data_IF_811482418399
#
_entry.id   IF_811482418399
#
_cell.length_a   1.000
_cell.length_b   1.000
_cell.length_c   1.000
_cell.angle_alpha   90.00
_cell.angle_beta   90.00
_cell.angle_gamma   90.00
#
_symmetry.space_group_name_H-M   'P 1'
#
loop_
_entity.id
_entity.type
_entity.pdbx_description
1 polymer ?
#
# COMPACT_ATOMS: atom_id res chain seq x y z
N UNK A 1 -16.27 -9.10 2.65
CA UNK A 1 -14.82 -9.40 2.06
C UNK A 1 -14.60 -8.62 1.35
N UNK A 2 -15.41 -8.00 0.26
CA UNK A 2 -15.35 -7.47 -0.94
C UNK A 2 -14.66 -5.68 0.17
N UNK A 3 -15.06 -5.48 0.96
CA UNK A 3 -14.32 -4.15 1.42
C UNK A 3 -13.22 -4.03 1.12
N UNK A 4 -12.65 -5.41 2.30
CA UNK A 4 -11.40 -5.33 2.46
C UNK A 4 -10.20 -5.52 1.43
N UNK A 5 -10.60 -6.41 0.51
CA UNK A 5 -10.31 -6.21 -0.88
C UNK A 5 -9.91 -5.52 -1.35
N UNK A 6 -11.17 -4.23 -1.75
CA UNK A 6 -10.81 -3.12 -2.08
C UNK A 6 -10.40 -2.35 -1.47
N UNK A 7 -9.98 -2.01 -0.62
CA UNK A 7 -8.78 -1.11 0.35
C UNK A 7 -7.70 -1.67 0.04
N UNK A 8 -7.34 -2.84 0.19
CA UNK A 8 -5.71 -3.32 -0.20
C UNK A 8 -5.63 -2.84 -1.95
N UNK A 9 -6.62 -3.43 -2.64
CA UNK A 9 -5.95 -2.97 -4.11
C UNK A 9 -5.97 -1.73 -4.48
N UNK A 10 -7.01 -0.87 -3.84
CA UNK A 10 -6.22 0.76 -3.89
C UNK A 10 -5.48 1.13 -3.48
N UNK A 11 -5.12 0.39 -1.93
CA UNK A 11 -3.40 0.96 -1.60
C UNK A 11 -2.58 0.53 -2.98
N UNK A 12 -2.45 -0.90 -3.27
CA UNK A 12 -1.41 -0.94 -3.90
C UNK A 12 -1.77 -0.36 -5.74
N UNK A 13 -2.61 0.49 -5.71
CA UNK A 13 -3.12 1.08 -7.43
C UNK A 13 -2.31 2.07 -6.65
N UNK A 14 -2.41 2.88 -5.85
CA UNK A 14 -1.88 3.94 -4.94
C UNK A 14 -0.17 4.18 -5.59
N UNK A 15 0.54 3.08 -4.62
CA UNK A 15 1.77 2.84 -4.90
C UNK A 15 1.99 2.73 -6.25
N UNK A 16 1.84 1.88 -7.15
CA UNK A 16 1.99 1.73 -8.63
C UNK A 16 1.81 3.08 -9.29
N UNK A 17 0.50 3.97 -9.11
CA UNK A 17 0.57 5.13 -9.49
C UNK A 17 1.79 6.00 -9.16
N UNK A 18 2.22 5.76 -7.97
CA UNK A 18 3.39 6.62 -7.00
C UNK A 18 5.14 6.26 -8.62
N UNK A 19 5.32 4.98 -8.56
CA UNK A 19 6.10 4.70 -9.44
C UNK A 19 5.89 4.91 -11.30
N UNK A 20 4.93 5.19 -11.56
CA UNK A 20 4.49 5.59 -12.42
C UNK A 20 4.72 7.12 -12.61
N UNK A 21 4.69 7.94 -11.46
CA UNK A 21 5.17 8.96 -11.98
C UNK A 21 6.89 9.19 -12.19
N UNK A 22 7.42 8.51 -11.87
CA UNK A 22 8.67 8.62 -11.55
C UNK A 22 9.11 7.98 -13.06
N UNK A 23 8.26 7.52 -13.61
CA UNK A 23 8.79 6.59 -15.02
C UNK A 23 8.89 5.05 -15.23
N UNK A 24 8.64 4.72 -13.58
CA UNK A 24 9.11 3.23 -13.92
C UNK A 24 7.83 2.48 -13.81
N UNK A 25 7.65 2.12 -14.57
CA UNK A 25 6.45 1.55 -15.66
C UNK A 25 6.22 -0.16 -15.27
N UNK A 26 7.11 -0.55 -15.25
CA UNK A 26 7.61 -2.62 -14.88
C UNK A 26 7.21 -2.55 -13.20
N UNK A 27 7.52 -1.52 -12.17
CA UNK A 27 7.10 -1.50 -10.86
C UNK A 27 5.42 -1.45 -11.04
N UNK A 28 5.04 -0.21 -11.85
CA UNK A 28 3.76 0.37 -11.86
C UNK A 28 2.92 -0.86 -12.18
N UNK A 29 3.17 -1.81 -13.24
CA UNK A 29 2.45 -2.93 -13.53
C UNK A 29 2.34 -4.34 -12.60
N UNK A 30 3.45 -4.29 -12.12
CA UNK A 30 3.95 -5.40 -10.66
C UNK A 30 3.07 -4.77 -9.49
N UNK A 31 2.87 -3.61 -9.19
CA UNK A 31 1.96 -3.26 -8.13
C UNK A 31 0.69 -2.82 -8.10
N UNK A 32 0.50 -2.78 -9.43
CA UNK A 32 -1.24 -3.27 -10.64
C UNK A 32 -1.63 -4.02 -10.01
N UNK A 33 -0.72 -5.45 -10.24
CA UNK A 33 -1.25 -6.81 -10.42
C UNK A 33 -1.39 -7.47 -9.09
N UNK A 34 -0.51 -6.49 -8.03
CA UNK A 34 -0.06 -7.44 -7.12
C UNK A 34 -1.39 -7.89 -6.17
N UNK A 35 -2.91 -6.93 -6.50
CA UNK A 35 -4.01 -7.44 -5.50
C UNK A 35 -4.73 -8.99 -5.98
N UNK A 36 -4.16 -8.96 -7.10
CA UNK A 36 -5.13 -10.71 -7.81
C UNK A 36 -4.16 -11.94 -6.87
N UNK A 37 -2.95 -11.39 -6.65
CA UNK A 37 -2.36 -12.45 -5.10
C UNK A 37 -3.70 -12.65 -4.18
N UNK A 38 -4.36 -11.89 -4.16
CA UNK A 38 -5.56 -12.07 -3.05
C UNK A 38 -6.54 -13.06 -3.42
N UNK A 39 -6.86 -13.27 -5.27
CA UNK A 39 -7.42 -14.88 -5.25
C UNK A 39 -7.14 -15.89 -5.07
N UNK A 40 -5.37 -16.20 -4.81
CA UNK A 40 -5.06 -17.28 -4.15
C UNK A 40 -5.11 -17.38 -2.51
N UNK A 41 -5.94 -18.14 -2.50
CA UNK A 41 -6.30 -18.49 -1.34
C UNK A 41 -5.09 -19.29 -0.04
N UNK A 42 -3.72 -18.49 -0.93
CA UNK A 42 -2.71 -19.09 -0.11
C UNK A 42 -2.30 -18.08 0.95
N UNK A 43 -1.97 -18.36 2.38
CA UNK A 43 -1.18 -17.85 3.54
C UNK A 43 -0.41 -16.73 3.09
N UNK A 44 1.01 -17.29 2.47
CA UNK A 44 2.01 -16.73 2.19
C UNK A 44 1.61 -15.54 1.55
N UNK A 45 1.13 -16.06 0.51
CA UNK A 45 0.39 -14.70 -0.70
C UNK A 45 -0.17 -13.54 0.69
N UNK A 46 -1.07 -13.68 0.85
CA UNK A 46 -1.53 -12.71 1.58
C UNK A 46 -0.47 -11.82 3.06
N UNK A 47 0.41 -12.71 2.86
CA UNK A 47 1.35 -12.08 4.45
C UNK A 47 2.81 -10.91 3.21
N UNK A 48 2.87 -11.90 2.18
CA UNK A 48 3.45 -11.30 1.07
C UNK A 48 2.70 -9.67 0.72
N UNK A 49 1.94 -9.67 0.17
CA UNK A 49 1.35 -8.27 0.13
C UNK A 49 0.94 -7.91 1.53
N UNK A 50 0.75 -7.80 2.69
CA UNK A 50 1.25 -7.32 3.39
C UNK A 50 2.45 -6.64 4.24
N UNK A 51 3.77 -7.74 3.80
CA UNK A 51 4.74 -6.92 4.09
C UNK A 51 5.42 -5.78 3.18
N UNK A 52 4.75 -6.39 1.80
CA UNK A 52 5.02 -5.27 1.25
C UNK A 52 4.17 -3.79 1.70
N UNK A 53 2.82 -3.57 1.97
CA UNK A 53 2.30 -2.56 2.27
C UNK A 53 2.91 -1.72 3.43
N UNK A 54 3.88 -2.79 4.28
CA UNK A 54 4.15 -2.10 5.75
C UNK A 54 5.80 -1.37 4.94
N UNK A 55 6.33 -2.01 4.14
CA UNK A 55 7.50 -1.79 3.49
C UNK A 55 6.99 -0.59 2.28
N UNK A 56 6.47 -0.48 1.91
CA UNK A 56 5.81 1.03 0.93
C UNK A 56 5.61 1.92 2.01
N UNK A 57 4.57 1.75 2.92
CA UNK A 57 4.09 2.86 4.00
C UNK A 57 5.90 3.58 4.14
N UNK A 58 7.00 2.86 4.47
CA UNK A 58 8.11 3.48 5.10
C UNK A 58 8.71 4.02 4.42
N UNK A 59 9.45 3.28 3.60
CA UNK A 59 10.10 3.66 2.02
C UNK A 59 9.53 4.36 0.87
N UNK A 60 7.77 4.36 0.37
CA UNK A 60 7.95 4.91 -0.44
C UNK A 60 7.01 6.24 0.23
N UNK A 61 6.23 5.99 0.91
CA UNK A 61 5.36 7.28 1.17
C UNK A 61 6.03 8.26 2.22
N UNK A 62 6.75 7.33 3.12
CA UNK A 62 7.99 7.97 4.15
C UNK A 62 8.87 9.10 3.56
N UNK A 63 9.60 8.14 3.15
CA UNK A 63 10.91 8.69 2.72
C UNK A 63 10.80 9.74 1.26
N UNK A 64 9.69 9.52 0.13
CA UNK A 64 9.82 10.10 -0.69
C UNK A 64 8.51 11.40 -0.21
N UNK A 65 7.65 11.24 0.71
CA UNK A 65 7.01 12.06 1.43
C UNK A 65 7.90 13.22 1.99
N UNK A 66 8.46 12.69 2.96
CA UNK A 66 9.90 13.70 3.60
C UNK A 66 10.73 14.53 2.37
N UNK A 67 11.29 14.29 1.40
CA UNK A 67 12.11 14.46 0.08
C UNK A 67 11.11 15.29 -0.32
N UNK A 68 9.70 15.07 -1.00
CA UNK A 68 9.04 16.20 -1.29
C UNK A 68 8.58 17.61 -0.59
N UNK A 69 8.27 17.12 0.67
CA UNK A 69 8.06 18.48 1.58
C UNK A 69 9.40 19.43 1.72
N UNK A 70 10.26 18.47 2.19
CA UNK A 70 11.89 19.39 1.66
C UNK A 70 11.87 20.41 0.93
N UNK A 71 11.67 19.27 -0.50
CA UNK A 71 11.82 20.49 -1.96
C UNK A 71 10.92 21.21 -1.30
N UNK A 72 9.59 21.33 -0.99
CA UNK A 72 8.74 22.54 -1.33
C UNK A 72 9.49 23.56 -0.03
N UNK A 73 9.74 23.07 0.92
CA UNK A 73 10.31 24.34 2.38
C UNK A 73 11.37 25.13 1.47
N UNK A 74 12.51 24.57 0.89
CA UNK A 74 13.58 25.14 0.10
C UNK A 74 13.28 25.82 -1.08
N UNK A 75 12.25 25.56 -1.80
CA UNK A 75 11.76 26.63 -2.88
C UNK A 75 10.43 27.24 -1.98
N UNK A 76 10.37 27.53 -1.31
CA UNK A 76 9.70 28.58 -0.15
C UNK A 76 7.71 28.02 -0.94
N UNK A 77 7.65 27.20 -1.47
CA UNK A 77 6.51 26.61 -1.68
C UNK A 77 5.46 26.26 -0.90
N UNK A 78 3.80 26.51 -0.92
CA UNK A 78 3.56 25.34 0.17
C UNK A 78 3.10 24.09 0.41
N UNK A 79 3.77 23.35 1.39
CA UNK A 79 4.12 22.56 1.65
C UNK A 79 2.95 21.73 2.45
N UNK A 80 2.34 22.44 3.45
CA UNK A 80 1.13 21.60 4.26
C UNK A 80 -0.24 20.81 3.52
N UNK A 81 -0.42 21.47 2.59
CA UNK A 81 -1.27 20.43 1.62
C UNK A 81 -0.83 18.74 1.36
N UNK A 82 0.69 19.03 1.09
CA UNK A 82 1.18 17.90 0.35
C UNK A 82 1.53 17.40 1.91
N UNK A 83 2.10 17.30 2.91
CA UNK A 83 2.09 16.61 3.83
C UNK A 83 0.66 16.15 4.31
N UNK A 84 -0.19 16.45 4.39
CA UNK A 84 -1.36 15.97 5.27
C UNK A 84 -1.76 15.03 3.64
N UNK A 85 -2.09 15.64 2.59
CA UNK A 85 -1.97 14.03 1.15
C UNK A 85 -1.09 12.76 1.81
N UNK A 86 0.17 13.26 1.94
CA UNK A 86 1.14 11.87 2.03
C UNK A 86 0.64 11.35 3.44
N UNK A 87 0.72 11.95 4.51
CA UNK A 87 0.48 11.18 5.78
C UNK A 87 -1.21 10.40 5.80
N UNK A 88 -1.34 11.21 5.20
CA UNK A 88 -3.15 10.24 4.93
C UNK A 88 -3.18 9.32 3.80
N UNK A 89 -2.17 8.88 2.97
CA UNK A 89 -2.44 8.45 1.85
C UNK A 89 -1.03 7.06 2.76
N UNK A 90 -0.52 7.62 3.33
CA UNK A 90 0.38 6.62 4.86
C UNK A 90 -0.30 5.79 5.27
N UNK A 91 -1.08 6.34 6.55
CA UNK A 91 -2.28 6.12 7.08
C UNK A 91 -3.02 4.87 6.21
N UNK A 92 -3.72 5.30 5.30
CA UNK A 92 -4.60 4.73 4.53
C UNK A 92 -3.67 2.86 4.14
N UNK A 93 -2.70 3.31 3.40
CA UNK A 93 -2.02 1.81 3.23
C UNK A 93 -1.39 1.29 4.63
N UNK A 94 -1.39 1.43 5.91
CA UNK A 94 -1.37 1.01 6.76
C UNK A 94 -2.75 0.34 7.33
N UNK A 95 -4.13 0.90 7.22
CA UNK A 95 -5.33 0.40 7.16
C UNK A 95 -5.23 -0.93 6.25
N UNK A 96 -4.85 -0.76 5.06
CA UNK A 96 -4.76 -1.59 3.90
C UNK A 96 -4.27 -2.78 4.68
N UNK A 97 -2.30 -3.09 4.99
CA UNK A 97 -1.82 -3.83 5.68
C UNK A 97 -2.81 -4.65 6.96
N UNK A 98 -3.06 -4.11 7.66
CA UNK A 98 -4.06 -4.38 9.00
C UNK A 98 -5.19 -5.28 8.37
N UNK A 99 -5.92 -5.00 7.27
CA UNK A 99 -6.73 -5.47 6.91
C UNK A 99 -6.46 -7.21 6.33
N UNK A 100 -4.89 -6.79 5.39
CA UNK A 100 -4.63 -8.37 5.37
C UNK A 100 -4.58 -9.55 6.67
N UNK A 101 -4.48 -9.18 7.93
CA UNK A 101 -4.46 -9.67 9.28
C UNK A 101 -5.55 -10.16 9.32
N UNK A 102 -6.92 -9.23 8.94
CA UNK A 102 -8.57 -10.48 9.06
C UNK A 102 -8.60 -11.27 8.14
N UNK A 103 -7.97 -11.23 6.52
CA UNK A 103 -8.38 -11.85 5.87
C UNK A 103 -7.30 -13.46 6.19
N UNK A 104 -6.28 -13.22 6.50
CA UNK A 104 -5.79 -14.15 7.29
C UNK A 104 -5.79 -15.06 8.00
N UNK A 105 -6.23 -14.34 9.46
CA UNK A 105 -7.01 -15.22 10.47
C UNK A 105 -8.39 -15.59 10.32
N UNK A 106 -9.32 -15.38 9.20
CA UNK A 106 -10.75 -15.88 8.41
C UNK A 106 -9.95 -17.14 7.66
N UNK A 107 -9.12 -17.28 6.82
CA UNK A 107 -8.47 -18.53 6.15
C UNK A 107 -7.73 -19.58 7.39
N UNK A 108 -7.20 -19.40 8.38
CA UNK A 108 -6.55 -20.10 9.43
C UNK A 108 -7.63 -20.64 10.36
N UNK A 109 -8.78 -19.84 10.63
CA UNK A 109 -10.20 -20.76 11.27
C UNK A 109 -10.93 -21.46 10.19
N UNK A 110 -10.88 -21.18 8.91
CA UNK A 110 -11.35 -22.16 8.02
C UNK A 110 -10.70 -23.43 7.47
N UNK A 111 -9.17 -23.40 8.20
CA UNK A 111 -8.58 -24.51 7.54
C UNK A 111 -8.55 -25.69 8.84
N UNK A 112 -8.95 -25.11 9.93
CA UNK A 112 -8.99 -25.53 11.48
C UNK A 112 -10.68 -26.85 11.47
N UNK A 113 -11.46 -26.44 10.77
CA UNK A 113 -12.63 -26.82 10.44
C UNK A 113 -12.70 -27.95 9.46
N UNK A 114 -11.59 -28.68 9.21
CA UNK A 114 -11.77 -29.66 8.16
C UNK A 114 -10.85 -30.43 8.60
#
# INVERSE_FOLDING_TARGET
MWWRILIISLAFLLIGAHFMRYGYILACSLFALAPLLLFIKHKLATRLLQATLLVSTLLVWGVSGYELVQMRLVLEQPWLRLGMIISAVATFTLIAAACCNGIIAKRLRAKTLF
#
